data_IF_716282585766
#
_entry.id   IF_716282585766
#
_cell.length_a   1.000
_cell.length_b   1.000
_cell.length_c   1.000
_cell.angle_alpha   90.00
_cell.angle_beta   90.00
_cell.angle_gamma   90.00
#
_symmetry.space_group_name_H-M   'P 1'
#
loop_
_entity.id
_entity.type
_entity.pdbx_description
1 polymer ?
#
# COMPACT_ATOMS: atom_id res chain seq x y z
N UNK A 1 -2.80 -8.77 18.07
CA UNK A 1 -3.11 -9.53 18.17
C UNK A 1 -4.23 -9.99 17.74
N UNK A 2 -5.45 -9.10 17.04
CA UNK A 2 -6.52 -9.35 16.36
C UNK A 2 -6.24 -10.08 14.85
N UNK A 3 -4.80 -9.54 13.91
CA UNK A 3 -4.76 -10.20 13.02
C UNK A 3 -3.99 -11.64 12.82
N UNK A 4 -3.21 -11.90 14.18
CA UNK A 4 -2.85 -13.28 14.55
C UNK A 4 -4.28 -13.97 14.73
N UNK A 5 -4.91 -14.06 15.36
CA UNK A 5 -6.01 -15.08 15.36
C UNK A 5 -6.54 -15.21 14.50
N UNK A 6 -7.13 -13.49 13.60
CA UNK A 6 -7.59 -14.13 12.02
C UNK A 6 -6.75 -14.90 10.74
N UNK A 7 -5.43 -14.85 11.45
CA UNK A 7 -4.31 -16.05 10.51
C UNK A 7 -4.76 -16.91 11.21
N UNK A 8 -4.96 -17.23 11.82
CA UNK A 8 -4.92 -18.83 12.94
C UNK A 8 -6.12 -19.19 12.72
N UNK A 9 -7.85 -18.37 12.38
CA UNK A 9 -8.76 -18.86 12.00
C UNK A 9 -8.82 -19.98 10.29
N UNK A 10 -8.14 -18.89 9.71
CA UNK A 10 -8.40 -19.18 7.89
C UNK A 10 -7.47 -20.39 7.45
N UNK A 11 -8.06 -20.98 6.21
CA UNK A 11 -7.54 -22.38 6.04
C UNK A 11 -6.43 -21.93 4.45
N UNK A 12 -6.86 -20.78 4.38
CA UNK A 12 -5.56 -20.62 2.71
C UNK A 12 -5.24 -18.64 3.27
N UNK A 13 -4.13 -18.56 3.12
CA UNK A 13 -3.48 -16.96 3.21
C UNK A 13 -2.84 -16.91 1.79
N UNK A 14 -3.68 -15.70 1.10
CA UNK A 14 -3.21 -15.34 -0.03
C UNK A 14 -2.26 -14.19 0.23
N UNK A 15 -1.06 -14.07 -0.35
CA UNK A 15 0.19 -13.62 0.01
C UNK A 15 0.82 -12.96 -1.14
N UNK A 16 1.53 -11.80 -1.39
CA UNK A 16 2.15 -10.75 -2.30
C UNK A 16 3.87 -11.99 -2.59
N UNK A 17 4.14 -12.19 -1.48
CA UNK A 17 5.59 -12.39 -1.53
C UNK A 17 4.95 -14.30 0.02
N UNK A 18 5.15 -15.33 -0.79
CA UNK A 18 4.87 -16.42 -0.09
C UNK A 18 6.37 -16.79 0.82
N UNK A 19 7.09 -16.45 0.36
CA UNK A 19 8.50 -16.72 1.36
C UNK A 19 8.40 -15.52 2.66
N UNK A 20 8.11 -14.43 2.42
CA UNK A 20 8.07 -13.41 3.11
C UNK A 20 6.97 -13.53 4.55
N UNK A 21 5.53 -14.21 3.89
CA UNK A 21 4.74 -14.34 4.54
C UNK A 21 4.89 -15.39 5.37
N UNK A 22 5.61 -16.74 4.81
CA UNK A 22 5.89 -17.81 5.02
C UNK A 22 7.17 -17.53 6.78
N UNK A 23 7.69 -17.08 6.37
CA UNK A 23 8.81 -16.79 7.11
C UNK A 23 8.05 -15.81 8.35
N UNK A 24 7.26 -14.78 8.32
CA UNK A 24 6.32 -14.12 9.24
C UNK A 24 6.07 -14.93 10.40
N UNK A 25 5.01 -16.09 9.58
CA UNK A 25 4.23 -17.04 10.48
C UNK A 25 5.14 -17.76 11.37
N UNK A 26 6.40 -18.09 10.67
CA UNK A 26 7.52 -19.32 11.73
C UNK A 26 8.21 -18.07 12.74
N UNK A 27 8.39 -16.96 12.36
CA UNK A 27 8.76 -16.49 13.63
C UNK A 27 7.40 -15.91 14.92
N UNK A 28 6.50 -15.95 14.10
CA UNK A 28 5.12 -15.67 15.46
C UNK A 28 4.53 -16.89 15.67
N UNK A 29 5.52 -18.18 15.51
CA UNK A 29 5.25 -19.83 15.69
C UNK A 29 3.82 -19.39 15.68
N UNK A 30 3.02 -19.63 14.24
CA UNK A 30 1.47 -19.80 13.94
C UNK A 30 1.62 -20.98 13.17
N UNK A 31 1.10 -22.04 13.34
CA UNK A 31 0.89 -23.24 12.57
C UNK A 31 0.36 -22.88 11.22
N UNK A 32 0.88 -23.34 10.07
CA UNK A 32 1.12 -22.14 8.82
C UNK A 32 -0.20 -22.99 8.01
N UNK A 33 -1.20 -21.68 8.03
CA UNK A 33 -2.28 -22.01 6.59
C UNK A 33 -1.64 -22.24 5.20
N UNK A 34 -2.52 -23.03 4.38
CA UNK A 34 -1.76 -23.04 2.84
C UNK A 34 -1.98 -21.54 2.09
N UNK A 35 -0.20 -21.21 2.18
CA UNK A 35 -0.19 -20.26 1.07
C UNK A 35 -0.11 -20.01 0.44
N UNK A 36 -0.88 -19.57 -0.69
CA UNK A 36 -0.49 -19.19 -2.03
C UNK A 36 -0.17 -17.40 -2.68
N UNK A 37 0.05 -17.53 -3.81
CA UNK A 37 0.42 -16.17 -4.64
C UNK A 37 -0.79 -15.55 -4.93
N UNK A 38 -0.71 -14.15 -4.73
CA UNK A 38 -1.31 -13.23 -4.91
C UNK A 38 -0.41 -11.65 -5.12
N UNK A 39 -0.83 -12.26 -6.73
CA UNK A 39 0.10 -10.25 -7.01
C UNK A 39 -0.86 -9.41 -8.48
N UNK A 40 -0.13 -8.36 -8.63
CA UNK A 40 -0.71 -7.86 -9.69
C UNK A 40 -1.30 -8.07 -10.81
N UNK A 41 -0.05 -9.31 -11.45
CA UNK A 41 -0.12 -10.23 -12.61
C UNK A 41 -1.40 -10.77 -12.48
N UNK A 42 -1.47 -11.72 -11.46
CA UNK A 42 -2.17 -12.75 -11.03
C UNK A 42 -3.33 -12.54 -10.70
N UNK A 43 -3.98 -11.54 -9.94
CA UNK A 43 -4.75 -10.88 -8.93
C UNK A 43 -6.42 -11.19 -9.79
N UNK A 44 -6.52 -11.31 -11.14
CA UNK A 44 -7.57 -11.18 -11.78
C UNK A 44 -8.16 -12.67 -11.59
N UNK A 45 -7.52 -13.34 -11.93
CA UNK A 45 -7.99 -14.84 -12.18
C UNK A 45 -7.89 -15.32 -10.77
N UNK A 46 -6.72 -15.30 -9.67
CA UNK A 46 -6.88 -15.87 -8.11
C UNK A 46 -7.99 -15.06 -7.93
N UNK A 47 -8.46 -13.86 -7.98
CA UNK A 47 -9.91 -13.49 -6.88
C UNK A 47 -11.14 -14.17 -7.71
N UNK A 48 -11.41 -14.62 -8.61
CA UNK A 48 -12.26 -15.29 -9.19
C UNK A 48 -12.11 -16.79 -8.45
N UNK A 49 -11.25 -17.37 -8.48
CA UNK A 49 -10.48 -18.53 -7.11
C UNK A 49 -10.87 -18.48 -5.76
N UNK A 50 -10.86 -17.25 -5.58
CA UNK A 50 -11.13 -17.03 -4.25
C UNK A 50 -12.56 -16.45 -3.46
N UNK A 51 -13.45 -15.98 -4.62
CA UNK A 51 -14.53 -16.01 -4.56
C UNK A 51 -15.31 -17.38 -4.18
N UNK A 52 -14.72 -18.35 -5.11
CA UNK A 52 -15.18 -20.04 -5.20
C UNK A 52 -14.90 -20.43 -4.00
N UNK A 53 -14.19 -20.37 -3.38
CA UNK A 53 -13.82 -20.59 -1.91
C UNK A 53 -14.79 -19.91 -1.04
N UNK A 54 -14.74 -18.69 -1.42
CA UNK A 54 -15.58 -17.46 -0.32
C UNK A 54 -17.43 -18.18 -0.55
N UNK A 55 -18.16 -18.67 -1.35
CA UNK A 55 -19.08 -19.14 -1.72
C UNK A 55 -19.16 -20.45 -1.24
N UNK A 56 -18.11 -21.12 -1.01
CA UNK A 56 -18.31 -22.60 -0.57
C UNK A 56 -17.90 -22.76 1.00
N UNK A 57 -18.39 -21.10 1.81
CA UNK A 57 -18.09 -20.93 2.83
C UNK A 57 -16.72 -21.50 3.58
N UNK A 58 -15.68 -21.24 3.12
CA UNK A 58 -14.39 -21.58 3.35
C UNK A 58 -13.41 -19.90 3.02
N UNK A 59 -13.37 -19.80 4.69
CA UNK A 59 -12.99 -18.54 5.39
C UNK A 59 -11.06 -17.97 4.47
N UNK A 60 -10.97 -17.15 4.47
CA UNK A 60 -9.51 -16.56 3.30
C UNK A 60 -8.89 -16.00 3.97
N UNK A 61 -7.59 -15.73 4.19
CA UNK A 61 -6.39 -14.62 4.57
C UNK A 61 -6.15 -13.39 3.08
N UNK A 62 -5.85 -12.37 3.30
CA UNK A 62 -5.33 -11.84 2.23
C UNK A 62 -4.10 -10.96 2.88
N UNK A 63 -3.20 -10.88 2.58
CA UNK A 63 -1.96 -10.13 3.49
C UNK A 63 -1.25 -9.78 2.56
N UNK A 64 -0.60 -8.30 2.61
CA UNK A 64 0.49 -7.47 1.46
C UNK A 64 1.59 -7.75 2.52
N UNK A 65 2.77 -7.74 1.71
CA UNK A 65 4.20 -7.63 2.30
C UNK A 65 4.44 -6.48 3.67
N UNK A 66 3.80 -5.32 3.42
CA UNK A 66 3.71 -4.48 4.45
C UNK A 66 2.65 -3.41 4.59
N UNK A 67 1.77 -2.82 5.53
CA UNK A 67 1.07 -1.90 5.44
C UNK A 67 -0.69 -2.44 5.84
N UNK A 68 -1.26 -1.88 5.06
CA UNK A 68 -2.96 -2.27 4.55
C UNK A 68 -3.09 -2.88 3.62
N UNK A 69 -3.57 -3.89 3.30
CA UNK A 69 -3.82 -4.64 1.86
C UNK A 69 -4.38 -3.66 0.53
N UNK A 70 -3.97 -3.71 -0.27
CA UNK A 70 -4.84 -2.82 -1.17
C UNK A 70 -4.29 -1.85 -1.59
N UNK A 71 -3.65 -0.61 -0.94
CA UNK A 71 -3.55 0.48 -1.01
C UNK A 71 -2.54 0.37 -1.46
N UNK A 72 -2.11 0.29 -3.01
CA UNK A 72 -0.90 0.14 -3.57
C UNK A 72 -0.04 -1.42 -3.94
N UNK A 73 -1.12 -2.44 -3.39
CA UNK A 73 -0.85 -3.80 -3.17
C UNK A 73 -2.13 -4.50 -4.29
N UNK A 74 -1.99 -5.99 -4.58
CA UNK A 74 -2.99 -6.59 -5.12
C UNK A 74 -4.09 -6.63 -4.08
N UNK A 75 -5.61 -7.14 -4.95
CA UNK A 75 -6.73 -7.19 -4.32
C UNK A 75 -8.02 -6.50 -4.37
N UNK A 76 -7.87 -5.27 -5.18
CA UNK A 76 -9.13 -4.66 -5.29
C UNK A 76 -10.28 -5.35 -6.51
N UNK A 77 -9.65 -6.08 -6.90
CA UNK A 77 -10.80 -7.15 -7.85
C UNK A 77 -11.57 -7.95 -6.84
N UNK A 78 -10.92 -8.23 -6.17
CA UNK A 78 -11.17 -9.22 -5.11
C UNK A 78 -12.53 -8.53 -3.75
N UNK A 79 -11.80 -7.73 -3.93
CA UNK A 79 -13.07 -6.84 -3.24
C UNK A 79 -14.41 -6.35 -4.00
N UNK A 80 -14.14 -5.98 -4.95
CA UNK A 80 -15.22 -5.52 -5.87
C UNK A 80 -16.26 -6.82 -6.07
N UNK A 81 -15.75 -7.97 -6.06
CA UNK A 81 -15.95 -9.78 -6.70
C UNK A 81 -17.04 -9.68 -5.10
N UNK A 82 -16.26 -9.27 -4.32
CA UNK A 82 -17.39 -9.54 -2.57
C UNK A 82 -18.65 -8.72 -2.16
N UNK A 83 -17.91 -7.69 -2.84
CA UNK A 83 -19.58 -6.51 -2.60
C UNK A 83 -20.54 -6.97 -3.66
N UNK A 84 -20.21 -7.36 -5.11
CA UNK A 84 -20.98 -7.71 -5.83
C UNK A 84 -21.63 -9.10 -5.37
N UNK A 85 -21.08 -10.01 -4.72
CA UNK A 85 -21.88 -11.25 -4.26
C UNK A 85 -22.39 -11.36 -2.80
N UNK A 86 -22.25 -9.66 -2.48
CA UNK A 86 -22.73 -10.04 -1.07
C UNK A 86 -22.07 -10.81 -0.04
N UNK A 87 -20.90 -10.86 -0.31
CA UNK A 87 -19.92 -11.75 0.93
C UNK A 87 -19.54 -10.53 1.65
N UNK A 88 -19.73 -10.95 3.05
CA UNK A 88 -18.84 -10.02 3.81
C UNK A 88 -17.52 -10.19 4.01
N UNK A 89 -16.49 -8.96 3.80
CA UNK A 89 -15.18 -9.15 4.13
C UNK A 89 -15.11 -8.28 5.96
N UNK A 90 -13.77 -8.62 6.38
CA UNK A 90 -13.05 -7.38 7.29
C UNK A 90 -11.91 -6.81 6.80
N UNK A 91 -11.69 -5.91 6.99
CA UNK A 91 -10.49 -4.77 6.79
C UNK A 91 -9.45 -5.20 8.58
N UNK A 92 -8.68 -5.77 8.58
CA UNK A 92 -7.51 -5.41 9.70
C UNK A 92 -7.42 -4.65 9.22
N UNK A 93 -6.71 -3.43 9.93
CA UNK A 93 -5.89 -2.53 9.48
C UNK A 93 -4.69 -2.59 10.09
N UNK A 94 -3.63 -2.49 9.04
CA UNK A 94 -2.23 -2.10 9.16
C UNK A 94 -1.66 -0.83 9.22
N UNK A 95 -0.23 -0.91 9.41
CA UNK A 95 0.58 0.84 9.15
C UNK A 95 0.43 1.08 8.00
N UNK A 96 0.54 2.29 7.84
CA UNK A 96 0.46 3.57 7.03
C UNK A 96 1.13 4.41 6.74
N UNK A 97 2.33 3.97 5.32
CA UNK A 97 3.70 4.88 5.15
C UNK A 97 3.26 6.45 5.00
N UNK A 98 1.57 6.47 4.03
CA UNK A 98 1.04 7.41 4.17
C UNK A 98 0.59 8.37 4.93
N UNK A 99 -0.46 7.74 5.73
CA UNK A 99 -0.68 8.39 7.12
C UNK A 99 0.66 8.86 8.49
N UNK A 100 1.27 7.79 8.30
CA UNK A 100 2.67 8.37 9.04
C UNK A 100 3.58 9.23 8.26
N UNK A 101 3.73 9.34 7.15
CA UNK A 101 4.87 10.72 6.70
C UNK A 101 3.99 12.25 6.75
N UNK A 102 2.28 11.89 6.25
CA UNK A 102 1.67 13.04 6.40
C UNK A 102 1.85 13.83 7.57
N UNK A 103 1.86 13.04 9.20
CA UNK A 103 2.24 12.99 10.07
C UNK A 103 3.65 13.74 10.50
N UNK A 104 4.48 12.93 9.87
CA UNK A 104 5.53 13.72 10.08
C UNK A 104 6.05 15.08 9.62
N UNK A 105 5.59 14.72 8.20
CA UNK A 105 6.12 16.16 7.91
C UNK A 105 5.46 17.26 8.11
N UNK A 106 4.28 17.69 8.86
CA UNK A 106 3.91 18.98 9.49
C UNK A 106 3.07 19.34 8.95
N UNK A 107 3.13 19.42 7.70
CA UNK A 107 1.98 19.87 6.29
C UNK A 107 0.29 19.63 6.98
N UNK A 108 -0.48 20.68 6.36
CA UNK A 108 -1.87 20.28 6.73
C UNK A 108 -2.57 19.00 6.74
N UNK A 109 -3.20 18.46 7.74
CA UNK A 109 -3.49 16.95 7.60
C UNK A 109 -5.08 17.01 7.37
N UNK A 110 -5.87 18.28 7.25
CA UNK A 110 -7.09 18.21 6.89
C UNK A 110 -7.50 17.98 5.95
N UNK A 111 -7.37 17.95 5.22
CA UNK A 111 -7.05 17.89 3.44
C UNK A 111 -6.00 17.23 2.47
N UNK A 112 -5.69 15.73 2.46
CA UNK A 112 -5.19 15.06 1.81
C UNK A 112 -5.50 14.27 0.45
N UNK A 113 -4.32 13.87 -0.66
CA UNK A 113 -4.51 13.27 -1.32
C UNK A 113 -3.28 12.17 -1.61
N UNK A 114 -3.54 11.05 -1.69
CA UNK A 114 -3.01 10.04 -2.36
C UNK A 114 -2.57 9.38 -3.48
N UNK A 115 -1.57 9.60 -4.44
CA UNK A 115 -1.58 9.52 -5.91
C UNK A 115 -0.91 8.45 -6.28
N UNK A 116 -0.48 7.04 -5.49
CA UNK A 116 0.37 6.17 -5.75
C UNK A 116 1.71 6.59 -5.79
N UNK A 117 2.54 5.80 -6.88
CA UNK A 117 3.74 6.09 -7.56
C UNK A 117 3.82 7.16 -8.44
N UNK A 118 4.73 8.02 -7.79
CA UNK A 118 5.09 9.42 -9.06
C UNK A 118 4.87 8.83 -10.78
N UNK A 119 4.10 9.18 -11.52
CA UNK A 119 4.39 8.72 -12.95
C UNK A 119 5.84 8.64 -13.42
N UNK A 120 5.82 7.93 -14.39
CA UNK A 120 7.47 7.66 -15.14
C UNK A 120 6.99 8.35 -16.62
N UNK A 121 6.28 8.68 -16.98
CA UNK A 121 5.79 9.06 -18.39
C UNK A 121 5.55 10.67 -18.05
N UNK A 122 6.25 11.81 -19.21
CA UNK A 122 6.04 13.04 -18.82
C UNK A 122 4.57 13.32 -18.71
N UNK A 123 3.58 12.67 -19.53
CA UNK A 123 2.37 13.57 -19.99
C UNK A 123 1.65 12.90 -18.62
N UNK A 124 1.80 12.26 -17.93
CA UNK A 124 1.28 11.80 -16.46
C UNK A 124 1.85 12.76 -15.64
N UNK A 125 3.13 13.00 -15.61
CA UNK A 125 3.91 13.86 -14.90
C UNK A 125 3.31 15.24 -14.97
N UNK A 126 2.69 15.85 -16.06
CA UNK A 126 2.08 17.28 -16.39
C UNK A 126 0.61 17.07 -15.44
N UNK A 127 0.45 15.77 -15.80
CA UNK A 127 -1.58 15.32 -15.13
C UNK A 127 -1.20 15.52 -13.43
N UNK A 128 0.14 14.99 -12.99
CA UNK A 128 0.30 15.03 -11.72
C UNK A 128 0.51 16.32 -10.81
N UNK A 129 1.41 17.20 -11.30
CA UNK A 129 1.57 18.69 -11.37
C UNK A 129 0.30 19.47 -11.14
N UNK A 130 -0.81 19.48 -12.34
CA UNK A 130 -1.82 19.75 -12.54
C UNK A 130 -2.94 19.40 -10.96
N UNK A 131 -2.53 18.38 -10.43
CA UNK A 131 -3.30 17.88 -9.58
C UNK A 131 -2.52 18.36 -8.19
N UNK A 132 -1.36 18.59 -8.00
CA UNK A 132 -0.90 19.23 -7.02
C UNK A 132 -1.15 20.71 -7.29
N UNK A 133 -1.13 21.85 -7.94
CA UNK A 133 -1.62 23.32 -8.51
C UNK A 133 -2.81 23.33 -7.91
N UNK A 134 -3.87 22.08 -8.38
CA UNK A 134 -5.10 22.56 -7.87
C UNK A 134 -5.98 21.83 -6.62
N UNK A 135 -5.22 21.29 -5.89
CA UNK A 135 -5.76 20.93 -4.86
C UNK A 135 -4.97 21.45 -3.37
N UNK A 136 -6.63 21.94 -2.85
CA UNK A 136 -6.04 22.53 -1.42
C UNK A 136 -6.02 21.58 -0.63
N UNK A 137 -4.57 21.03 -0.32
CA UNK A 137 -4.42 20.29 1.20
C UNK A 137 -3.35 19.77 0.53
N UNK A 138 -2.37 18.37 1.19
CA UNK A 138 -1.40 18.00 0.89
C UNK A 138 -1.26 16.92 -0.18
N UNK A 139 -0.43 16.72 -0.87
CA UNK A 139 -0.63 15.87 -1.77
C UNK A 139 0.51 14.71 -1.85
N UNK A 140 0.30 13.13 -1.62
CA UNK A 140 1.09 12.05 -1.10
C UNK A 140 1.54 11.56 -2.49
N UNK A 141 3.11 11.17 -2.89
CA UNK A 141 3.46 10.22 -3.21
C UNK A 141 4.17 9.02 -2.85
N UNK A 142 3.95 8.10 -3.58
CA UNK A 142 5.07 6.87 -3.45
C UNK A 142 6.18 6.92 -4.40
N UNK A 143 7.39 7.12 -4.24
CA UNK A 143 9.06 6.78 -4.96
C UNK A 143 9.96 6.06 -4.83
N UNK A 144 10.53 5.49 -5.88
CA UNK A 144 11.48 4.45 -5.58
C UNK A 144 12.31 5.45 -5.18
N UNK A 145 13.79 5.23 -4.51
CA UNK A 145 15.01 5.70 -4.11
C UNK A 145 15.87 6.15 -5.29
N UNK A 146 15.94 5.39 -5.89
CA UNK A 146 16.34 5.37 -7.10
C UNK A 146 16.34 6.91 -8.28
N UNK A 147 14.62 7.06 -8.03
CA UNK A 147 14.02 7.75 -8.54
C UNK A 147 14.14 9.46 -8.11
N UNK A 148 13.83 9.13 -6.92
CA UNK A 148 13.87 10.72 -5.76
C UNK A 148 14.30 11.15 -6.04
N UNK A 149 15.64 11.79 -6.41
CA UNK A 149 16.49 12.61 -6.69
C UNK A 149 15.76 13.33 -7.83
N UNK A 150 15.95 12.42 -9.36
CA UNK A 150 15.21 13.09 -10.22
C UNK A 150 13.63 13.59 -9.96
N UNK A 151 13.01 13.00 -9.60
CA UNK A 151 11.62 13.24 -8.79
C UNK A 151 11.54 14.42 -8.28
N UNK A 152 12.53 15.06 -7.02
CA UNK A 152 12.24 16.30 -6.34
C UNK A 152 12.84 17.09 -7.16
N UNK A 153 14.20 17.14 -8.06
CA UNK A 153 14.30 18.21 -9.11
C UNK A 153 13.37 18.72 -9.90
N UNK A 154 12.49 17.50 -10.71
CA UNK A 154 11.28 17.73 -11.39
C UNK A 154 10.55 18.49 -11.12
N UNK A 155 9.92 18.48 -9.26
CA UNK A 155 9.31 18.97 -8.77
C UNK A 155 9.08 20.48 -8.82
N UNK A 156 10.51 20.22 -8.26
CA UNK A 156 11.14 21.94 -8.26
C UNK A 156 11.20 22.96 -9.38
N UNK A 157 11.54 22.24 -10.44
CA UNK A 157 11.74 22.68 -11.78
C UNK A 157 10.51 23.34 -12.11
N UNK A 158 8.99 22.87 -11.22
CA UNK A 158 7.87 22.81 -12.04
C UNK A 158 6.35 23.67 -10.97
N UNK A 159 7.08 23.49 -9.51
CA UNK A 159 6.38 24.12 -8.58
C UNK A 159 7.52 25.63 -7.73
N UNK A 160 8.51 25.41 -8.39
CA UNK A 160 9.33 26.60 -8.12
C UNK A 160 9.97 26.26 -6.25
N UNK A 161 9.88 27.20 -5.90
CA UNK A 161 10.38 27.31 -4.09
C UNK A 161 9.64 27.30 -2.93
N UNK A 162 8.25 27.74 -3.15
CA UNK A 162 7.49 28.01 -2.73
C UNK A 162 6.67 27.00 -2.06
N UNK A 163 6.79 26.33 -2.77
CA UNK A 163 6.20 23.89 -2.52
C UNK A 163 6.39 23.44 -1.56
N UNK A 164 5.82 23.36 -0.27
CA UNK A 164 6.86 22.91 0.50
C UNK A 164 6.83 21.41 0.14
N UNK A 165 8.36 20.79 0.29
CA UNK A 165 8.47 19.28 0.31
C UNK A 165 9.17 18.53 1.26
N UNK A 166 8.36 17.52 1.55
CA UNK A 166 8.64 16.72 3.09
C UNK A 166 8.91 15.47 2.05
N UNK A 167 10.53 14.83 2.53
CA UNK A 167 9.98 13.56 2.05
C UNK A 167 11.00 12.28 3.48
N UNK A 168 10.01 10.97 3.14
CA UNK A 168 10.42 10.11 4.28
C UNK A 168 10.69 8.78 3.97
N UNK A 169 12.06 8.35 4.30
CA UNK A 169 11.94 6.86 3.79
C UNK A 169 10.92 5.73 4.94
N UNK A 170 9.83 5.33 4.38
CA UNK A 170 8.49 4.47 5.04
C UNK A 170 8.98 2.88 4.65
N UNK A 171 10.14 2.53 3.19
CA UNK A 171 10.54 1.24 3.59
C UNK A 171 11.82 0.42 4.11
N UNK A 172 12.42 1.47 4.88
CA UNK A 172 13.71 0.47 4.95
C UNK A 172 13.67 0.56 6.89
N UNK A 173 13.63 -0.40 7.22
CA UNK A 173 13.85 -0.99 8.44
C UNK A 173 14.94 -0.54 9.48
N UNK A 174 16.01 0.29 8.53
CA UNK A 174 17.28 -0.16 8.95
C UNK A 174 17.73 2.06 8.93
N UNK A 175 16.88 2.85 8.42
CA UNK A 175 17.07 3.89 7.69
C UNK A 175 17.16 5.07 9.10
N UNK A 176 18.25 5.55 9.91
CA UNK A 176 17.66 6.68 10.98
C UNK A 176 17.06 7.94 9.55
N UNK A 177 16.20 8.60 10.28
CA UNK A 177 15.41 9.92 9.34
C UNK A 177 16.51 10.95 9.74
N UNK A 178 17.23 11.14 8.45
CA UNK A 178 18.43 12.44 8.86
C UNK A 178 17.24 13.37 8.62
N UNK A 179 16.99 14.33 10.05
CA UNK A 179 16.45 15.57 9.81
C UNK A 179 17.66 16.81 9.13
N UNK A 180 17.38 16.51 7.66
CA UNK A 180 18.10 17.82 6.66
C UNK A 180 17.64 18.69 7.52
N UNK A 181 18.43 19.46 8.28
CA UNK A 181 18.29 21.09 8.38
C UNK A 181 19.49 22.12 7.65
N UNK A 182 18.67 22.88 7.07
CA UNK A 182 19.39 23.95 5.91
C UNK A 182 18.76 24.31 5.24
#
# INVERSE_FOLDING_TARGET
>A
LRSIEAIKSVKYIFAEDTRKTSRLLSDLSIDKPSIRTFHEHNENEVSKKILSYLIDDIDVGIMSDAGTPIISDPGFPLIKLCIENKIPFEVLPGASSVITALVYSGLPPSSFNFQGFFPKKSIRKDKAISIIENFEGSTIFFESPKRLKSTINFLHEKLGNDCPLYTSDAADEGSRVGLGGG
#
